data_IF_661121845203
#
_entry.id   IF_661121845203
#
_cell.length_a   1.000
_cell.length_b   1.000
_cell.length_c   1.000
_cell.angle_alpha   90.00
_cell.angle_beta   90.00
_cell.angle_gamma   90.00
#
_symmetry.space_group_name_H-M   'P 1'
#
loop_
_entity.id
_entity.type
_entity.pdbx_description
1 polymer ?
#
# COMPACT_ATOMS: atom_id res chain seq x y z
N UNK A 1 -2.82 19.17 -10.39
CA UNK A 1 -4.04 18.84 -10.03
C UNK A 1 -4.32 17.60 -9.29
N UNK A 2 -4.45 17.62 -8.19
CA UNK A 2 -3.94 15.67 -7.33
C UNK A 2 -5.46 15.27 -7.76
N UNK A 3 -5.22 14.77 -8.71
CA UNK A 3 -6.95 14.05 -8.90
C UNK A 3 -7.43 13.09 -7.63
N UNK A 4 -8.19 13.70 -6.68
CA UNK A 4 -8.77 12.89 -5.67
C UNK A 4 -9.79 11.78 -6.23
N UNK A 5 -8.90 10.68 -5.30
CA UNK A 5 -9.63 8.95 -5.37
C UNK A 5 -11.32 8.92 -5.82
N UNK A 6 -11.77 9.91 -5.16
CA UNK A 6 -13.27 10.19 -5.84
C UNK A 6 -13.72 10.88 -6.96
N UNK A 7 -12.98 11.40 -7.32
CA UNK A 7 -13.03 12.21 -8.72
C UNK A 7 -12.46 11.28 -9.74
N UNK A 8 -11.49 10.11 -9.52
CA UNK A 8 -11.42 9.05 -10.30
C UNK A 8 -12.74 8.04 -10.09
N UNK A 9 -13.04 7.58 -9.24
CA UNK A 9 -14.43 6.78 -9.26
C UNK A 9 -15.41 7.71 -10.42
N UNK A 10 -15.78 8.66 -10.38
CA UNK A 10 -17.07 9.40 -11.00
C UNK A 10 -16.27 9.37 -12.60
N UNK A 11 -15.07 10.15 -12.55
CA UNK A 11 -14.64 10.07 -14.22
C UNK A 11 -14.66 8.78 -14.68
N UNK A 12 -14.61 7.32 -13.65
CA UNK A 12 -14.47 6.08 -14.92
C UNK A 12 -16.29 5.81 -15.14
N UNK A 13 -16.86 6.19 -13.74
CA UNK A 13 -18.50 5.85 -14.21
C UNK A 13 -19.74 6.77 -15.52
N UNK A 14 -18.25 7.98 -15.60
CA UNK A 14 -18.93 8.61 -17.17
C UNK A 14 -18.53 7.93 -18.06
N UNK A 15 -17.37 7.19 -17.88
CA UNK A 15 -16.73 6.72 -19.64
C UNK A 15 -17.18 5.26 -19.56
N UNK A 16 -18.28 4.72 -18.46
CA UNK A 16 -18.44 3.55 -18.77
C UNK A 16 -20.27 3.29 -18.55
N UNK A 17 -21.18 5.01 -18.65
CA UNK A 17 -21.98 5.39 -19.23
C UNK A 17 -23.12 4.76 -17.77
N UNK A 18 -22.30 4.30 -16.86
CA UNK A 18 -23.21 4.09 -15.92
C UNK A 18 -23.90 4.96 -14.65
N UNK A 19 -25.30 5.04 -14.52
CA UNK A 19 -25.98 5.79 -13.49
C UNK A 19 -25.55 5.98 -11.91
N UNK A 20 -24.86 4.88 -11.68
CA UNK A 20 -24.61 4.22 -10.24
C UNK A 20 -23.62 3.80 -10.42
N UNK A 21 -22.58 4.13 -9.24
CA UNK A 21 -21.11 3.33 -8.51
C UNK A 21 -21.45 2.63 -7.45
N UNK A 22 -21.51 0.91 -7.97
CA UNK A 22 -21.61 0.12 -6.56
C UNK A 22 -19.98 -0.30 -6.49
N UNK A 23 -20.04 -0.81 -4.89
CA UNK A 23 -18.53 -1.32 -4.42
C UNK A 23 -17.82 -1.86 -5.10
N UNK A 24 -18.63 -2.87 -6.05
CA UNK A 24 -18.16 -4.13 -6.74
C UNK A 24 -16.84 -2.94 -7.84
N UNK A 25 -17.87 -2.20 -8.87
CA UNK A 25 -17.46 -1.04 -9.50
C UNK A 25 -16.12 -0.25 -8.97
N UNK A 26 -16.27 0.18 -7.60
CA UNK A 26 -14.75 0.28 -7.17
C UNK A 26 -13.72 -0.17 -6.81
N UNK A 27 -14.21 -1.76 -6.56
CA UNK A 27 -12.52 -2.43 -6.10
C UNK A 27 -12.21 -3.18 -7.29
N UNK A 28 -12.97 -2.84 -8.63
CA UNK A 28 -12.45 -3.44 -9.66
C UNK A 28 -11.58 -2.21 -10.38
N UNK A 29 -11.74 -1.37 -9.98
CA UNK A 29 -10.84 0.38 -10.43
C UNK A 29 -10.01 0.54 -9.11
N UNK A 30 -10.10 0.72 -7.97
CA UNK A 30 -9.28 0.06 -7.04
C UNK A 30 -8.13 -0.79 -8.02
N UNK A 31 -8.66 -1.86 -7.84
CA UNK A 31 -7.57 -3.03 -7.89
C UNK A 31 -6.96 -2.45 -9.41
N UNK A 32 -7.31 -2.14 -10.59
CA UNK A 32 -6.42 -1.61 -11.54
C UNK A 32 -5.51 -0.36 -11.46
N UNK A 33 -5.48 0.07 -9.95
CA UNK A 33 -5.10 1.28 -10.02
C UNK A 33 -4.17 0.82 -9.17
N UNK A 34 -4.06 -0.18 -8.52
CA UNK A 34 -2.81 -0.87 -8.06
C UNK A 34 -3.19 -1.28 -6.44
N UNK A 35 -4.37 -1.35 -5.95
CA UNK A 35 -4.59 -1.23 -4.74
C UNK A 35 -5.67 -2.79 -4.56
N UNK A 36 -4.31 -3.14 -3.39
CA UNK A 36 -5.11 -4.77 -3.88
C UNK A 36 -5.95 -5.12 -2.76
N UNK A 37 -6.31 -4.16 -1.61
CA UNK A 37 -7.04 -4.55 -0.45
C UNK A 37 -8.21 -3.40 -0.53
N UNK A 38 -9.11 -3.92 0.93
CA UNK A 38 -9.90 -3.05 1.23
C UNK A 38 -9.27 -1.66 2.21
N UNK A 39 -7.67 -2.19 2.87
CA UNK A 39 -7.07 -1.27 3.72
C UNK A 39 -6.51 -0.26 2.96
N UNK A 40 -6.38 -0.29 1.69
CA UNK A 40 -5.59 0.59 0.56
C UNK A 40 -4.20 -0.20 0.24
N UNK A 41 -4.07 -1.18 0.60
CA UNK A 41 -2.13 -1.10 0.64
C UNK A 41 -2.38 -1.78 -1.10
N UNK A 42 -1.15 -1.30 -1.50
CA UNK A 42 -0.26 -1.36 -2.94
C UNK A 42 0.69 -2.37 -2.98
N UNK A 43 0.51 -2.68 -4.14
CA UNK A 43 1.81 -3.67 -4.79
C UNK A 43 3.37 -3.22 -4.10
N UNK A 44 3.50 -2.28 -4.08
CA UNK A 44 4.64 -1.46 -3.53
C UNK A 44 4.74 -1.50 -2.24
N UNK A 45 3.62 -1.09 -1.41
CA UNK A 45 3.43 -1.60 0.41
C UNK A 45 3.97 -2.70 0.85
N UNK A 46 3.26 -3.99 -0.21
CA UNK A 46 3.31 -5.36 0.02
C UNK A 46 4.77 -5.74 -0.18
N UNK A 47 5.74 -5.03 -1.36
CA UNK A 47 7.28 -5.23 -1.65
C UNK A 47 7.39 -4.78 -0.25
N UNK A 48 7.83 -3.94 0.47
CA UNK A 48 7.83 -3.49 1.68
C UNK A 48 8.35 -4.80 3.03
N UNK A 49 6.51 -4.85 2.91
CA UNK A 49 6.10 -5.86 3.77
C UNK A 49 6.62 -7.26 3.61
N UNK A 50 6.78 -7.67 2.66
CA UNK A 50 7.42 -8.91 2.21
C UNK A 50 8.89 -8.97 2.27
N UNK A 51 9.37 -7.79 2.15
CA UNK A 51 11.10 -7.75 2.43
C UNK A 51 10.97 -7.76 3.62
N UNK A 52 11.04 -6.95 4.92
CA UNK A 52 10.61 -7.25 6.32
C UNK A 52 10.52 -8.76 6.75
N UNK A 53 9.42 -9.19 6.03
CA UNK A 53 9.08 -10.72 6.25
C UNK A 53 10.15 -12.01 6.43
N UNK A 54 11.02 -12.03 5.15
CA UNK A 54 11.96 -12.43 4.72
C UNK A 54 13.51 -12.55 5.37
N UNK A 55 13.40 -10.84 5.62
CA UNK A 55 15.19 -10.69 5.94
C UNK A 55 15.07 -10.19 7.43
N UNK A 56 13.74 -10.05 7.95
CA UNK A 56 13.61 -9.60 9.60
C UNK A 56 13.97 -8.46 9.61
N UNK A 57 14.46 -7.59 11.04
CA UNK A 57 14.39 -6.36 11.30
C UNK A 57 15.20 -5.60 10.22
N UNK A 58 15.32 -4.49 9.52
CA UNK A 58 16.26 -3.71 8.78
C UNK A 58 16.25 -2.53 8.96
N UNK A 59 16.92 -1.82 8.53
CA UNK A 59 17.51 -0.15 8.58
C UNK A 59 17.12 0.40 7.56
N UNK A 60 16.35 1.46 7.05
CA UNK A 60 15.42 2.12 6.09
C UNK A 60 16.23 2.33 5.00
N UNK A 61 17.56 2.83 4.78
CA UNK A 61 18.20 2.31 3.72
C UNK A 61 18.45 1.19 3.29
N UNK A 62 18.39 -0.13 4.00
CA UNK A 62 18.15 -1.33 3.68
C UNK A 62 17.20 -1.85 2.59
N UNK A 63 16.17 -1.39 3.10
CA UNK A 63 14.52 -1.25 2.79
C UNK A 63 14.52 -0.75 1.66
N UNK A 64 15.22 0.42 1.16
CA UNK A 64 14.82 1.10 0.20
C UNK A 64 15.82 0.61 -1.13
N UNK A 65 17.22 0.12 -0.51
CA UNK A 65 18.07 -0.52 -1.83
C UNK A 65 17.43 -1.97 -1.89
N UNK A 66 16.74 -3.03 -0.97
CA UNK A 66 16.15 -4.04 -1.25
C UNK A 66 15.06 -4.13 -2.87
N UNK A 67 14.21 -3.30 -1.87
CA UNK A 67 12.89 -2.27 -3.22
C UNK A 67 13.32 -2.02 -3.90
N UNK A 68 14.47 -1.31 -4.43
CA UNK A 68 14.71 -0.43 -5.70
C UNK A 68 13.92 0.65 -5.46
N UNK A 69 13.61 1.26 -4.10
CA UNK A 69 12.59 2.63 -4.61
C UNK A 69 12.90 3.78 -4.41
N UNK A 70 12.20 4.93 -4.73
CA UNK A 70 12.57 5.95 -4.28
C UNK A 70 12.62 6.57 -3.06
N UNK A 71 13.71 6.89 -2.07
CA UNK A 71 13.74 7.51 -1.19
C UNK A 71 12.31 8.47 -0.76
N UNK A 72 12.27 9.39 -1.13
CA UNK A 72 11.06 10.53 -0.72
C UNK A 72 9.60 9.83 -1.17
N UNK A 73 9.37 8.73 -1.53
CA UNK A 73 8.53 7.82 -1.85
C UNK A 73 8.19 6.89 -0.68
N UNK A 74 9.31 6.27 -0.21
CA UNK A 74 9.35 5.80 0.78
C UNK A 74 9.12 6.42 2.14
N UNK A 75 10.07 7.50 2.00
CA UNK A 75 10.03 7.88 3.73
C UNK A 75 8.51 8.80 3.97
N UNK A 76 7.89 9.64 2.68
CA UNK A 76 6.63 10.54 2.95
C UNK A 76 5.35 9.45 2.42
N UNK A 77 5.40 8.31 1.70
CA UNK A 77 4.41 7.89 1.54
C UNK A 77 4.04 6.71 2.18
N UNK A 78 4.69 5.54 2.04
CA UNK A 78 4.65 4.24 2.70
C UNK A 78 5.43 4.26 3.93
N UNK A 79 5.94 4.69 4.13
CA UNK A 79 6.67 4.06 5.55
C UNK A 79 5.63 4.68 7.09
N UNK A 80 4.92 6.12 6.53
CA UNK A 80 4.24 7.00 7.23
C UNK A 80 2.92 5.90 7.20
N UNK A 81 2.03 5.49 6.12
CA UNK A 81 1.06 4.40 6.44
C UNK A 81 1.16 3.11 6.29
N UNK A 82 2.37 2.63 6.17
CA UNK A 82 2.48 1.56 7.31
C UNK A 82 2.96 1.38 8.24
N UNK A 83 2.91 2.62 9.28
CA UNK A 83 3.28 2.39 10.48
C UNK A 83 1.62 2.68 11.11
N UNK A 84 1.27 3.98 10.58
CA UNK A 84 -0.27 4.27 11.09
C UNK A 84 -1.19 3.43 10.84
N UNK A 85 -1.19 2.62 10.07
CA UNK A 85 -1.85 1.34 9.85
C UNK A 85 -1.62 0.49 10.73
N UNK A 86 0.06 0.66 11.36
CA UNK A 86 0.49 -0.69 12.46
C UNK A 86 0.62 -2.31 11.79
N UNK A 87 1.22 -1.93 10.48
CA UNK A 87 1.97 -3.47 9.63
C UNK A 87 3.14 -3.28 9.91
N UNK A 88 4.12 -2.12 10.42
CA UNK A 88 5.46 -1.92 10.62
C UNK A 88 5.35 -1.66 11.64
N UNK A 89 6.33 -1.99 13.02
CA UNK A 89 7.04 -0.91 14.02
C UNK A 89 7.94 -0.30 13.75
N UNK A 90 8.50 0.73 14.72
CA UNK A 90 9.51 1.70 14.19
C UNK A 90 10.76 0.96 15.93
N UNK A 91 11.82 1.15 15.65
CA UNK A 91 12.90 0.86 16.93
C UNK A 91 13.46 1.96 16.72
N UNK A 92 14.93 2.13 17.73
CA UNK A 92 15.49 3.26 17.64
C UNK A 92 16.61 3.14 16.14
N UNK A 93 16.71 2.18 15.41
CA UNK A 93 16.76 2.25 14.23
C UNK A 93 16.50 1.35 13.09
N UNK A 94 15.41 0.52 13.08
CA UNK A 94 15.21 -0.49 12.71
C UNK A 94 13.55 -0.55 12.54
N UNK A 95 12.94 -0.98 11.30
CA UNK A 95 11.66 -0.95 11.30
C UNK A 95 11.17 -2.66 11.09
N UNK A 96 10.71 -2.66 11.60
CA UNK A 96 10.03 -4.60 12.17
C UNK A 96 8.35 -4.84 11.48
N UNK A 97 8.59 -5.83 10.86
CA UNK A 97 7.24 -6.47 10.55
C UNK A 97 6.21 -6.52 11.91
N UNK A 98 4.68 -6.25 11.91
CA UNK A 98 4.07 -6.88 12.88
C UNK A 98 3.39 -7.87 12.33
N UNK A 99 2.79 -8.56 13.44
CA UNK A 99 1.85 -9.34 13.46
C UNK A 99 0.80 -9.19 12.55
N UNK A 100 0.16 -7.83 12.76
CA UNK A 100 -0.76 -7.34 11.90
C UNK A 100 -0.34 -7.06 10.35
N UNK A 101 0.87 -7.03 10.09
CA UNK A 101 1.58 -7.02 8.79
C UNK A 101 1.78 -8.56 8.32
N UNK A 102 2.26 -9.63 8.95
CA UNK A 102 2.45 -10.78 9.07
C UNK A 102 0.99 -11.44 7.97
N UNK A 103 -0.12 -11.37 9.21
CA UNK A 103 -1.80 -11.51 8.94
C UNK A 103 -2.07 -11.12 7.43
N UNK A 104 -1.88 -9.31 7.65
CA UNK A 104 -1.90 -8.92 5.70
C UNK A 104 -1.50 -9.63 4.59
N UNK A 105 -0.20 -10.04 4.80
CA UNK A 105 0.51 -10.30 3.90
C UNK A 105 -0.55 -11.94 3.33
N UNK A 106 -0.41 -12.52 4.41
CA UNK A 106 -1.25 -13.84 4.75
C UNK A 106 -2.68 -14.21 3.79
N UNK A 107 -3.37 -12.15 3.89
CA UNK A 107 -5.29 -12.46 3.25
C UNK A 107 -4.78 -11.99 1.56
N UNK A 108 -3.49 -11.16 0.91
CA UNK A 108 -3.66 -11.06 -0.25
C UNK A 108 -2.68 -11.61 -1.22
N UNK A 109 -2.39 -13.30 -0.75
CA UNK A 109 -1.69 -14.13 -1.16
C UNK A 109 -2.54 -15.20 -1.24
#
# INVERSE_FOLDING_TARGET
MTRNILGICVDITVVKDKTKITEDIVREYMHNYGVLNDEGLTETDLKVLKVLKESGPLEKESIISMTQMNKEEYQYVIEPFLLEKGYMLLTKSERILSKKGEEVIAKVI
#
